data_IF_623569843753
#
_entry.id   IF_623569843753
#
_cell.length_a   1.000
_cell.length_b   1.000
_cell.length_c   1.000
_cell.angle_alpha   90.00
_cell.angle_beta   90.00
_cell.angle_gamma   90.00
#
_symmetry.space_group_name_H-M   'P 1'
#
loop_
_entity.id
_entity.type
_entity.pdbx_description
1 polymer ?
#
# COMPACT_ATOMS: atom_id res chain seq x y z
N UNK A 1 34.18 -4.16 20.38
CA UNK A 1 32.56 -4.12 19.41
C UNK A 1 31.71 -3.89 20.36
N UNK A 2 30.94 -2.22 20.50
CA UNK A 2 30.09 -2.22 20.94
C UNK A 2 28.79 -3.11 20.75
N UNK A 3 28.58 -3.24 22.11
CA UNK A 3 26.66 -4.08 22.19
C UNK A 3 25.94 -3.12 21.38
N UNK A 4 25.36 -3.31 20.62
CA UNK A 4 24.35 -2.72 19.55
C UNK A 4 24.54 -2.40 18.17
N UNK A 5 25.17 -2.41 17.94
CA UNK A 5 25.32 -2.61 16.09
C UNK A 5 25.26 -3.93 15.56
N UNK A 6 23.86 -4.22 15.16
CA UNK A 6 23.45 -4.98 14.55
C UNK A 6 23.42 -4.78 12.78
N UNK A 7 25.10 -5.79 12.48
CA UNK A 7 25.94 -5.33 11.06
C UNK A 7 24.79 -6.44 10.10
N UNK A 8 24.51 -5.87 8.86
CA UNK A 8 23.38 -6.29 8.11
C UNK A 8 23.09 -5.60 7.15
N UNK A 9 22.30 -5.63 6.10
CA UNK A 9 21.59 -4.51 5.57
C UNK A 9 20.01 -4.71 5.87
N UNK A 10 19.16 -3.75 6.41
CA UNK A 10 17.68 -3.41 6.99
C UNK A 10 17.01 -2.66 5.72
N UNK A 11 16.05 -3.01 5.45
CA UNK A 11 15.11 -2.10 4.76
C UNK A 11 13.95 -1.54 5.65
N UNK A 12 13.74 -0.39 5.21
CA UNK A 12 12.36 0.71 5.79
C UNK A 12 11.67 0.73 4.77
N UNK A 13 10.34 0.38 4.61
CA UNK A 13 9.63 0.56 3.30
C UNK A 13 8.04 1.22 3.86
N UNK A 14 7.49 2.21 3.18
CA UNK A 14 6.77 3.01 3.61
C UNK A 14 5.17 2.79 2.32
N UNK A 15 4.39 2.65 2.75
CA UNK A 15 3.44 2.51 2.07
C UNK A 15 2.15 3.77 2.35
N UNK A 16 1.38 4.31 1.66
CA UNK A 16 1.00 5.96 2.02
C UNK A 16 0.26 6.32 0.34
N UNK A 17 -1.25 6.92 0.96
CA UNK A 17 -2.04 7.15 -0.14
C UNK A 17 -3.33 7.37 0.45
N UNK A 18 -4.57 7.71 -0.61
CA UNK A 18 -5.56 7.68 -0.20
C UNK A 18 -6.28 7.00 -1.69
N UNK A 19 -7.59 6.78 -1.15
CA UNK A 19 -8.36 6.13 -2.31
C UNK A 19 -9.70 7.20 -2.67
N UNK A 20 -9.98 7.24 -3.33
CA UNK A 20 -11.63 7.98 -4.02
C UNK A 20 -12.88 6.94 -4.26
N UNK A 21 -13.86 5.69 -3.81
CA UNK A 21 -14.68 5.75 -4.48
C UNK A 21 -15.92 5.86 -4.93
N UNK A 22 -16.42 5.04 -5.64
CA UNK A 22 -17.89 5.62 -6.73
C UNK A 22 -18.41 6.27 -5.78
N UNK A 23 -19.06 5.73 -4.59
CA UNK A 23 -20.05 6.56 -3.57
C UNK A 23 -19.80 8.30 -3.16
N UNK A 24 -18.32 8.10 -3.67
CA UNK A 24 -17.62 9.68 -3.56
C UNK A 24 -16.91 9.49 -1.91
N UNK A 25 -17.07 8.49 -1.08
CA UNK A 25 -16.43 8.28 -0.09
C UNK A 25 -15.07 8.33 -0.29
N UNK A 26 -14.27 8.75 0.86
CA UNK A 26 -12.66 8.43 0.94
C UNK A 26 -12.29 7.74 1.76
N UNK A 27 -10.65 6.86 1.53
CA UNK A 27 -10.03 6.48 2.66
C UNK A 27 -8.43 6.92 2.50
N UNK A 28 -7.97 6.52 3.37
CA UNK A 28 -6.03 6.75 2.93
C UNK A 28 -5.86 5.36 4.07
N UNK A 29 -4.41 5.18 4.01
CA UNK A 29 -3.48 4.65 4.61
C UNK A 29 -1.84 5.32 4.55
N UNK A 30 -1.59 4.84 5.96
CA UNK A 30 -0.25 5.26 6.32
C UNK A 30 0.45 4.26 7.15
N UNK A 31 1.60 3.54 6.76
CA UNK A 31 2.31 2.17 6.71
C UNK A 31 3.64 2.08 6.84
N UNK A 32 4.03 1.27 7.32
CA UNK A 32 5.75 1.34 7.60
C UNK A 32 6.00 0.09 7.66
N UNK A 33 6.55 -0.78 7.13
CA UNK A 33 7.60 -2.10 7.25
C UNK A 33 8.81 -1.80 7.30
N UNK A 34 9.46 -2.92 8.38
CA UNK A 34 11.05 -3.21 8.49
C UNK A 34 10.92 -4.49 8.38
N UNK A 35 12.31 -4.54 7.54
CA UNK A 35 12.89 -6.12 6.99
C UNK A 35 11.65 -7.03 6.51
N UNK A 36 10.86 -6.25 5.48
CA UNK A 36 9.36 -6.71 4.59
C UNK A 36 8.58 -7.39 5.60
N UNK A 37 8.28 -6.92 7.30
CA UNK A 37 7.31 -7.11 8.05
C UNK A 37 6.74 -5.65 8.66
N UNK A 38 5.52 -5.69 9.16
CA UNK A 38 4.86 -4.90 9.48
C UNK A 38 5.97 -4.22 10.61
N UNK A 39 5.50 -2.76 11.03
CA UNK A 39 6.54 -1.95 11.69
C UNK A 39 5.05 -1.33 12.48
N UNK A 40 5.05 -0.38 11.92
CA UNK A 40 3.24 0.38 12.41
C UNK A 40 2.53 1.08 11.15
N UNK A 41 1.09 1.20 11.43
CA UNK A 41 0.47 1.75 10.67
C UNK A 41 -0.68 2.82 11.47
N UNK A 42 -0.96 3.29 10.30
CA UNK A 42 -2.29 4.83 11.30
C UNK A 42 -3.40 4.00 10.92
N UNK A 43 -4.57 4.11 12.07
CA UNK A 43 -6.13 3.76 12.23
C UNK A 43 -6.13 4.89 11.92
N UNK A 44 -6.72 6.13 10.86
CA UNK A 44 -7.40 7.60 10.25
C UNK A 44 -8.58 7.37 11.04
N UNK A 45 -9.42 6.56 11.67
CA UNK A 45 -10.87 6.69 12.33
C UNK A 45 -10.53 6.95 13.53
N UNK A 46 -9.58 6.91 14.45
CA UNK A 46 -9.05 6.41 15.88
C UNK A 46 -8.44 7.96 15.89
N UNK A 47 -7.11 7.99 14.73
CA UNK A 47 -6.16 9.25 15.02
C UNK A 47 -5.00 7.89 16.02
N UNK A 48 -4.81 6.88 15.68
CA UNK A 48 -3.77 6.03 16.59
C UNK A 48 -3.21 5.52 15.64
N UNK A 49 -1.86 5.14 16.28
CA UNK A 49 -0.87 4.29 15.69
C UNK A 49 -0.90 2.87 16.10
N UNK A 50 -1.37 1.92 15.02
CA UNK A 50 -1.01 0.43 15.68
C UNK A 50 0.47 -0.11 15.72
N UNK A 51 1.22 0.06 16.34
CA UNK A 51 2.67 -0.58 16.10
C UNK A 51 2.81 -2.28 16.34
N UNK A 52 3.54 -2.83 15.70
CA UNK A 52 3.68 -4.21 15.42
C UNK A 52 4.40 -4.87 15.99
N UNK A 53 5.22 -4.33 16.82
CA UNK A 53 6.32 -5.12 17.69
C UNK A 53 7.03 -3.98 18.70
N UNK A 54 7.92 -4.01 19.38
CA UNK A 54 8.15 -3.58 20.82
C UNK A 54 9.14 -2.48 20.28
N UNK A 55 9.67 -2.25 19.28
CA UNK A 55 10.45 -1.37 19.01
C UNK A 55 9.84 -0.14 18.25
N UNK A 56 8.87 -0.44 17.82
CA UNK A 56 7.64 0.34 17.06
C UNK A 56 7.07 0.96 18.31
N UNK A 57 6.42 0.66 19.47
CA UNK A 57 6.09 1.45 20.23
C UNK A 57 6.82 2.51 20.70
N UNK A 58 8.62 2.91 20.61
CA UNK A 58 8.97 3.88 20.40
C UNK A 58 8.56 4.70 19.51
N UNK A 59 8.92 4.44 18.37
CA UNK A 59 7.99 5.55 17.03
C UNK A 59 6.20 5.73 17.65
N UNK A 60 4.94 4.81 18.03
CA UNK A 60 4.06 5.25 18.30
C UNK A 60 3.91 6.52 19.38
N UNK A 61 4.58 6.61 20.66
CA UNK A 61 4.76 7.12 21.77
C UNK A 61 5.06 8.61 20.78
N UNK A 62 6.22 8.09 20.24
CA UNK A 62 6.34 9.86 19.72
C UNK A 62 5.63 10.67 18.47
N UNK A 63 5.02 9.66 17.54
CA UNK A 63 3.58 10.17 16.64
C UNK A 63 2.75 10.61 17.40
N UNK A 64 2.11 9.95 18.43
CA UNK A 64 1.14 10.18 19.34
C UNK A 64 1.28 11.09 20.66
N UNK A 65 2.22 11.46 20.50
CA UNK A 65 2.47 12.84 21.36
C UNK A 65 2.60 13.81 20.66
N UNK A 66 3.03 13.80 19.19
CA UNK A 66 3.19 15.07 18.38
C UNK A 66 1.51 15.14 17.42
N UNK A 67 1.83 15.55 16.22
CA UNK A 67 0.57 15.68 15.29
C UNK A 67 0.95 15.07 13.86
N UNK A 68 1.23 13.82 14.21
CA UNK A 68 1.59 12.92 12.73
C UNK A 68 0.40 12.11 12.35
N UNK A 69 -0.51 12.11 13.22
CA UNK A 69 -1.92 11.47 12.58
C UNK A 69 -2.78 12.34 11.99
N UNK A 70 -2.96 13.92 13.02
CA UNK A 70 -3.93 15.26 12.34
C UNK A 70 -2.74 15.47 10.94
N UNK A 71 -1.81 15.49 11.08
CA UNK A 71 -0.99 15.89 9.75
C UNK A 71 -1.45 14.93 8.44
N UNK A 72 -1.27 13.35 8.64
CA UNK A 72 -1.97 12.62 7.90
C UNK A 72 -3.13 12.38 7.31
N UNK A 73 -3.98 12.83 8.09
CA UNK A 73 -5.43 13.09 8.32
C UNK A 73 -5.67 14.11 7.23
N UNK A 74 -4.88 15.08 7.52
CA UNK A 74 -5.53 16.52 6.89
C UNK A 74 -4.66 16.18 5.50
N UNK A 75 -3.18 15.45 5.53
CA UNK A 75 -3.49 15.25 3.60
C UNK A 75 -4.41 14.80 3.14
N UNK A 76 -4.84 13.60 3.28
CA UNK A 76 -5.53 12.31 3.08
C UNK A 76 -6.94 12.74 2.65
N UNK A 77 -7.68 13.62 3.22
CA UNK A 77 -8.27 14.48 3.08
C UNK A 77 -8.76 15.18 2.43
N UNK A 78 -7.76 16.03 2.39
CA UNK A 78 -7.21 17.48 1.34
C UNK A 78 -6.65 17.40 0.01
N UNK A 79 -5.29 17.16 0.44
CA UNK A 79 -4.34 17.08 -0.44
C UNK A 79 -4.25 16.25 -1.42
N UNK A 80 -4.23 14.99 -1.12
CA UNK A 80 -4.47 13.43 -1.76
C UNK A 80 -5.35 13.48 -2.83
N UNK A 81 -6.27 13.73 -2.24
CA UNK A 81 -7.82 13.85 -2.96
C UNK A 81 -7.80 14.75 -4.06
N UNK A 82 -7.67 16.07 -3.54
CA UNK A 82 -7.78 16.91 -4.56
C UNK A 82 -6.27 16.71 -5.91
N UNK A 83 -5.20 15.85 -5.50
CA UNK A 83 -4.11 15.66 -6.47
C UNK A 83 -4.74 14.24 -7.36
N UNK A 84 -5.00 13.64 -6.32
CA UNK A 84 -5.92 12.56 -7.20
C UNK A 84 -6.95 12.42 -8.09
N UNK A 85 -7.96 13.35 -8.08
CA UNK A 85 -9.09 14.00 -8.92
C UNK A 85 -8.61 15.10 -10.20
N UNK A 86 -7.10 15.10 -9.84
CA UNK A 86 -6.63 16.31 -11.25
C UNK A 86 -6.25 14.87 -12.12
N UNK A 87 -5.05 14.04 -11.37
CA UNK A 87 -3.98 12.82 -12.07
C UNK A 87 -5.68 12.07 -13.18
N UNK A 88 -6.59 11.47 -12.21
CA UNK A 88 -7.18 10.97 -12.98
C UNK A 88 -8.08 11.98 -14.34
N UNK A 89 -8.25 12.86 -14.33
CA UNK A 89 -8.64 13.86 -15.24
C UNK A 89 -7.69 14.18 -15.81
N UNK A 90 -6.67 14.18 -16.01
CA UNK A 90 -5.39 14.57 -16.81
C UNK A 90 -5.12 12.86 -17.32
N UNK A 91 -5.36 12.31 -17.22
CA UNK A 91 -5.11 10.72 -17.48
C UNK A 91 -6.33 9.85 -18.13
N UNK A 92 -7.40 10.50 -17.98
CA UNK A 92 -8.71 9.75 -18.21
C UNK A 92 -8.33 9.28 -19.41
N UNK A 93 -8.54 9.66 -20.28
CA UNK A 93 -8.29 8.74 -21.73
C UNK A 93 -7.61 7.18 -21.82
N UNK A 94 -6.12 7.40 -20.73
CA UNK A 94 -5.76 6.32 -20.74
C UNK A 94 -5.81 5.09 -19.55
N UNK A 95 -6.16 5.67 -18.70
CA UNK A 95 -6.20 5.37 -17.76
C UNK A 95 -7.51 3.91 -17.60
N UNK A 96 -8.93 4.55 -18.68
CA UNK A 96 -10.11 4.34 -18.93
C UNK A 96 -9.59 2.97 -20.12
N UNK A 97 -8.95 3.11 -20.79
CA UNK A 97 -8.35 2.71 -22.12
C UNK A 97 -8.90 0.59 -21.63
N UNK A 98 -9.49 0.27 -22.46
CA UNK A 98 -9.65 -0.80 -22.60
C UNK A 98 -8.86 -2.02 -23.51
N UNK A 99 -7.91 -2.55 -23.21
CA UNK A 99 -7.55 -3.53 -24.85
C UNK A 99 -8.01 -4.62 -24.75
N UNK A 100 -8.03 -5.21 -25.22
CA UNK A 100 -8.33 -6.99 -24.98
C UNK A 100 -7.61 -7.58 -25.24
N UNK A 101 -7.41 -8.94 -24.33
CA UNK A 101 -6.10 -9.77 -24.33
C UNK A 101 -6.11 -10.35 -25.16
N UNK A 102 -5.14 -11.03 -25.43
CA UNK A 102 -4.95 -12.14 -26.69
C UNK A 102 -5.12 -12.69 -25.98
N UNK A 103 -5.62 -14.24 -26.30
CA UNK A 103 -5.71 -15.51 -25.55
C UNK A 103 -5.32 -16.34 -26.10
N UNK A 104 -4.18 -17.41 -25.35
CA UNK A 104 -4.06 -18.67 -25.99
C UNK A 104 -4.59 -20.08 -25.16
N UNK A 105 -4.89 -20.70 -25.52
CA UNK A 105 -5.11 -22.60 -25.11
C UNK A 105 -4.03 -23.17 -25.55
N UNK A 106 -3.55 -24.26 -24.93
CA UNK A 106 -2.81 -25.03 -25.13
C UNK A 106 -3.60 -26.35 -24.51
N UNK A 107 -2.61 -28.07 -24.85
CA UNK A 107 -2.47 -29.06 -24.09
C UNK A 107 -1.54 -29.64 -24.00
N UNK A 108 -1.02 -30.62 -22.88
CA UNK A 108 -0.31 -31.04 -22.81
C UNK A 108 -0.60 -32.48 -22.15
N UNK A 109 -0.44 -33.42 -23.20
CA UNK A 109 -0.96 -34.80 -22.10
C UNK A 109 0.50 -35.78 -22.01
N UNK A 110 0.74 -36.04 -20.82
CA UNK A 110 1.81 -36.89 -19.71
C UNK A 110 1.32 -37.38 -18.84
N UNK A 111 1.68 -39.04 -18.46
CA UNK A 111 1.14 -40.28 -17.98
C UNK A 111 -0.41 -40.35 -18.06
N UNK A 112 -0.84 -40.27 -19.10
CA UNK A 112 -2.42 -40.34 -19.50
C UNK A 112 -3.32 -39.25 -19.34
N UNK A 113 -3.21 -38.49 -18.70
CA UNK A 113 -3.55 -37.11 -17.99
C UNK A 113 -3.25 -35.64 -19.22
N UNK A 114 -4.63 -35.33 -19.98
CA UNK A 114 -4.25 -34.11 -20.22
C UNK A 114 -4.69 -32.93 -19.50
N UNK A 115 -3.50 -31.90 -19.72
CA UNK A 115 -3.38 -31.14 -18.95
C UNK A 115 -4.21 -29.50 -20.06
N UNK A 116 -4.99 -28.92 -19.54
CA UNK A 116 -5.17 -27.80 -20.43
C UNK A 116 -4.51 -26.40 -19.74
N UNK A 117 -4.00 -25.28 -20.30
CA UNK A 117 -4.08 -24.66 -19.90
C UNK A 117 -4.11 -22.95 -21.04
N UNK A 118 -5.06 -22.37 -20.49
CA UNK A 118 -5.89 -20.99 -20.67
C UNK A 118 -4.89 -20.19 -20.28
N UNK A 119 -4.02 -18.82 -21.47
CA UNK A 119 -3.32 -17.43 -20.93
C UNK A 119 -3.85 -16.27 -21.71
N UNK A 120 -3.95 -15.55 -21.24
CA UNK A 120 -4.23 -14.41 -21.53
C UNK A 120 -3.31 -13.31 -21.38
N UNK A 121 -2.67 -12.21 -22.39
CA UNK A 121 -1.11 -11.92 -22.52
C UNK A 121 -1.96 -10.00 -23.35
#
# INVERSE_FOLDING_TARGET
PAPGRVSGAHTIQRMAGCDLLEDGSTGGFYQFAYDGRDYIALDLDTLTFTAADTAAQNTKRKWEDGTEAERWKHYVENTCIEWLKKYVSYGQAVLERKEPPSVRVSGTEAHGTLTLRCRAY
#
